data_IF_473311935567
#
_entry.id   IF_473311935567
#
_cell.length_a   1.000
_cell.length_b   1.000
_cell.length_c   1.000
_cell.angle_alpha   90.00
_cell.angle_beta   90.00
_cell.angle_gamma   90.00
#
_symmetry.space_group_name_H-M   'P 1'
#
loop_
_entity.id
_entity.type
_entity.pdbx_description
1 polymer ?
#
# COMPACT_ATOMS: atom_id res chain seq x y z
N UNK A 1 -16.44 9.82 20.96
CA UNK A 1 -15.88 9.56 19.81
C UNK A 1 -14.31 8.61 19.89
N UNK A 2 -14.41 7.65 19.13
CA UNK A 2 -13.09 7.10 19.46
C UNK A 2 -12.28 7.86 17.82
N UNK A 3 -11.27 8.11 18.46
CA UNK A 3 -10.06 8.58 17.33
C UNK A 3 -10.05 7.49 16.27
N UNK A 4 -9.76 8.44 15.06
CA UNK A 4 -9.32 7.59 14.05
C UNK A 4 -7.92 6.83 13.80
N UNK A 5 -7.80 5.92 14.66
CA UNK A 5 -6.89 4.92 14.11
C UNK A 5 -7.03 4.83 12.78
N UNK A 6 -6.32 4.70 11.59
CA UNK A 6 -6.29 4.53 10.45
C UNK A 6 -5.96 2.87 10.32
N UNK A 7 -7.06 2.08 10.94
CA UNK A 7 -7.01 0.56 10.38
C UNK A 7 -6.65 0.03 9.20
N UNK A 8 -5.48 -0.49 9.01
CA UNK A 8 -4.62 -0.53 7.59
C UNK A 8 -5.28 -1.95 7.07
N UNK A 9 -6.80 -1.94 6.24
CA UNK A 9 -6.96 -2.70 5.52
C UNK A 9 -5.97 -2.98 4.69
N UNK A 10 -5.53 -4.00 4.55
CA UNK A 10 -4.03 -4.28 3.13
C UNK A 10 -5.18 -4.70 1.88
N UNK A 11 -6.36 -5.09 2.01
CA UNK A 11 -6.69 -5.97 1.04
C UNK A 11 -8.00 -5.61 1.24
N UNK A 12 -9.55 -5.89 0.40
CA UNK A 12 -10.83 -6.12 0.52
C UNK A 12 -11.16 -7.28 0.97
N UNK A 13 -10.88 -8.67 1.47
CA UNK A 13 -10.79 -9.06 1.93
C UNK A 13 -10.66 -8.82 3.13
N UNK A 14 -9.96 -8.19 4.10
CA UNK A 14 -9.88 -7.80 5.77
C UNK A 14 -11.28 -6.62 5.44
N UNK A 15 -11.65 -5.97 5.09
CA UNK A 15 -12.34 -5.29 4.73
C UNK A 15 -14.16 -5.86 4.76
N UNK A 16 -14.22 -7.20 4.26
CA UNK A 16 -15.74 -8.03 4.60
C UNK A 16 -15.11 -8.74 5.49
N UNK A 17 -14.48 -9.03 6.05
CA UNK A 17 -14.15 -10.11 7.40
C UNK A 17 -14.76 -8.64 8.44
N UNK A 18 -13.71 -7.57 8.76
CA UNK A 18 -14.85 -6.62 9.37
C UNK A 18 -16.15 -6.23 8.86
N UNK A 19 -16.44 -6.30 8.26
CA UNK A 19 -18.24 -6.26 7.79
C UNK A 19 -18.61 -7.27 8.07
N UNK A 20 -18.42 -8.31 8.88
CA UNK A 20 -19.41 -9.66 9.55
C UNK A 20 -20.01 -8.95 10.45
N UNK A 21 -21.39 -9.29 10.90
CA UNK A 21 -22.05 -8.44 11.77
C UNK A 21 -22.78 -9.93 12.49
N UNK A 22 -22.37 -10.33 14.00
CA UNK A 22 -22.98 -10.59 14.75
C UNK A 22 -24.33 -10.35 14.78
N UNK A 23 -25.56 -11.12 14.42
CA UNK A 23 -27.01 -10.93 14.57
C UNK A 23 -27.76 -12.16 15.57
N UNK A 24 -26.74 -12.92 16.22
CA UNK A 24 -26.97 -13.99 17.29
C UNK A 24 -27.93 -13.15 18.14
N UNK A 25 -28.85 -13.76 18.89
CA UNK A 25 -29.93 -13.71 20.29
C UNK A 25 -31.02 -12.20 19.74
N UNK A 26 -30.31 -11.45 18.93
CA UNK A 26 -31.11 -10.31 18.22
C UNK A 26 -32.55 -10.16 17.97
N UNK A 27 -33.30 -9.77 18.16
CA UNK A 27 -34.57 -9.66 17.70
C UNK A 27 -34.53 -9.06 16.45
N UNK A 28 -35.32 -9.41 15.21
CA UNK A 28 -35.55 -9.17 14.08
C UNK A 28 -35.98 -8.20 13.85
N UNK A 29 -36.72 -7.59 14.17
CA UNK A 29 -37.28 -5.81 14.57
C UNK A 29 -36.32 -5.18 14.49
N UNK A 30 -35.84 -5.00 15.75
CA UNK A 30 -34.61 -4.22 16.63
C UNK A 30 -33.67 -4.35 15.41
N UNK A 31 -33.30 -5.30 15.11
CA UNK A 31 -32.11 -5.13 13.59
C UNK A 31 -32.53 -4.21 12.53
N UNK A 32 -34.03 -4.67 11.66
CA UNK A 32 -34.12 -4.06 10.86
C UNK A 32 -34.47 -2.27 11.04
N UNK A 33 -34.56 -1.71 11.98
CA UNK A 33 -34.90 -0.29 12.66
C UNK A 33 -33.30 0.29 12.42
N UNK A 34 -32.01 -0.28 12.52
CA UNK A 34 -30.49 0.37 12.57
C UNK A 34 -30.28 0.02 10.88
N UNK A 35 -31.14 -0.44 9.99
CA UNK A 35 -30.89 -0.27 8.40
C UNK A 35 -30.84 1.16 7.47
N UNK A 36 -31.83 2.03 8.03
CA UNK A 36 -32.19 3.10 7.37
C UNK A 36 -30.56 3.94 7.97
N UNK A 37 -30.46 4.16 9.07
CA UNK A 37 -29.16 4.73 9.54
C UNK A 37 -28.07 4.19 8.77
N UNK A 38 -27.47 2.89 9.04
CA UNK A 38 -26.42 2.38 8.50
C UNK A 38 -26.12 2.95 6.92
N UNK A 39 -27.01 3.10 6.39
CA UNK A 39 -27.42 3.38 5.14
C UNK A 39 -26.83 4.56 4.64
N UNK A 40 -27.53 5.52 5.69
CA UNK A 40 -27.75 7.29 5.36
C UNK A 40 -25.97 7.48 5.87
N UNK A 41 -25.43 6.80 6.56
CA UNK A 41 -24.00 6.32 7.52
C UNK A 41 -23.31 6.07 6.28
N UNK A 42 -23.15 5.33 5.34
CA UNK A 42 -22.54 5.04 4.21
C UNK A 42 -22.26 6.01 3.35
N UNK A 43 -23.54 7.00 3.02
CA UNK A 43 -23.73 8.29 2.36
C UNK A 43 -22.83 9.26 2.73
N UNK A 44 -22.76 9.26 3.89
CA UNK A 44 -21.76 10.24 4.04
C UNK A 44 -20.45 10.03 3.98
N UNK A 45 -20.23 8.91 4.83
CA UNK A 45 -18.51 8.32 4.34
C UNK A 45 -18.43 8.39 2.73
N UNK A 46 -19.15 7.58 1.92
CA UNK A 46 -18.87 7.95 0.65
C UNK A 46 -18.49 9.58 0.02
N UNK A 47 -19.14 10.47 0.66
CA UNK A 47 -19.34 12.05 0.23
C UNK A 47 -17.78 12.32 0.63
N UNK A 48 -17.42 12.31 2.27
CA UNK A 48 -16.28 12.19 2.73
C UNK A 48 -14.98 11.34 2.18
N UNK A 49 -14.89 10.92 0.69
CA UNK A 49 -14.14 10.02 -0.13
C UNK A 49 -13.74 9.06 0.97
N UNK A 50 -14.17 8.42 1.90
CA UNK A 50 -13.59 7.47 2.73
C UNK A 50 -14.10 5.99 2.18
N UNK A 51 -14.24 5.53 1.09
CA UNK A 51 -14.32 4.46 0.14
C UNK A 51 -14.77 3.03 1.15
N UNK A 52 -13.99 2.82 1.92
CA UNK A 52 -13.33 1.75 2.63
C UNK A 52 -14.13 1.76 4.24
N UNK A 53 -14.60 2.72 4.51
CA UNK A 53 -15.74 2.77 5.52
C UNK A 53 -17.22 3.14 5.05
N UNK A 54 -17.21 3.58 3.82
CA UNK A 54 -18.70 3.21 2.97
C UNK A 54 -18.73 2.17 2.42
N UNK A 55 -17.56 1.43 2.13
CA UNK A 55 -18.01 -0.17 1.51
C UNK A 55 -18.31 -1.11 2.44
N UNK A 56 -17.38 -1.04 3.87
CA UNK A 56 -18.08 -1.87 5.36
C UNK A 56 -19.41 -1.74 5.75
N UNK A 57 -20.13 -0.52 5.84
CA UNK A 57 -21.41 -0.16 6.39
C UNK A 57 -22.08 -0.77 5.14
N UNK A 58 -22.38 -0.45 3.74
CA UNK A 58 -22.92 -1.27 3.45
C UNK A 58 -22.97 -2.67 3.09
N UNK A 59 -21.92 -3.86 3.12
CA UNK A 59 -21.72 -4.64 3.11
C UNK A 59 -22.48 -5.22 4.66
N UNK A 60 -22.54 -4.72 5.74
CA UNK A 60 -22.96 -4.58 6.69
C UNK A 60 -24.67 -4.25 6.69
N UNK A 61 -24.94 -3.74 6.41
CA UNK A 61 -26.29 -3.53 5.49
C UNK A 61 -26.28 -4.84 4.70
N UNK A 62 -26.34 -5.29 3.65
CA UNK A 62 -26.29 -6.15 3.12
C UNK A 62 -26.60 -8.04 3.53
N UNK A 63 -25.48 -8.16 4.42
CA UNK A 63 -25.44 -9.11 4.94
C UNK A 63 -26.47 -8.92 6.27
N UNK A 64 -27.23 -8.14 6.99
CA UNK A 64 -27.94 -7.88 7.66
C UNK A 64 -29.30 -8.35 6.98
N UNK A 65 -29.52 -7.68 6.21
CA UNK A 65 -30.49 -7.69 5.26
C UNK A 65 -30.67 -9.45 4.51
N UNK A 66 -29.98 -10.08 4.53
CA UNK A 66 -30.10 -11.51 3.99
C UNK A 66 -30.13 -12.48 5.03
N UNK A 67 -29.66 -12.22 6.59
CA UNK A 67 -29.83 -12.87 7.91
C UNK A 67 -31.48 -12.41 8.07
N UNK A 68 -32.20 -11.22 8.21
CA UNK A 68 -33.38 -10.97 8.21
C UNK A 68 -34.37 -11.79 7.24
N UNK A 69 -33.71 -12.11 6.12
CA UNK A 69 -34.86 -12.55 5.58
C UNK A 69 -35.04 -14.24 5.24
N UNK A 70 -33.91 -14.74 6.38
CA UNK A 70 -34.01 -16.22 7.16
C UNK A 70 -34.60 -16.01 7.99
N UNK A 71 -34.88 -15.47 8.84
CA UNK A 71 -36.11 -15.62 9.71
C UNK A 71 -37.15 -16.04 9.57
N UNK A 72 -37.97 -16.24 10.78
CA UNK A 72 -39.34 -16.72 10.87
C UNK A 72 -40.12 -15.52 10.75
N UNK A 73 -39.99 -14.41 11.29
CA UNK A 73 -40.53 -13.39 11.80
C UNK A 73 -40.56 -12.11 10.63
N UNK A 74 -39.65 -12.60 9.76
CA UNK A 74 -39.95 -12.27 8.17
C UNK A 74 -40.40 -12.47 7.50
N UNK A 75 -40.70 -14.05 7.06
CA UNK A 75 -41.19 -14.49 6.48
C UNK A 75 -43.17 -14.53 6.45
N UNK A 76 -43.16 -13.99 8.05
CA UNK A 76 -44.49 -14.27 8.81
C UNK A 76 -45.31 -12.43 8.84
N UNK A 77 -44.26 -11.57 8.58
CA UNK A 77 -44.55 -10.51 8.71
C UNK A 77 -43.87 -9.62 7.51
N UNK A 78 -43.80 -10.15 6.31
CA UNK A 78 -42.76 -9.57 5.03
C UNK A 78 -43.16 -8.11 5.24
N UNK A 79 -44.41 -7.67 5.27
CA UNK A 79 -45.02 -6.47 4.99
C UNK A 79 -43.87 -5.08 5.83
N UNK A 80 -43.70 -5.37 7.27
CA UNK A 80 -43.51 -4.17 8.06
C UNK A 80 -41.88 -4.16 7.45
N UNK A 81 -41.15 -5.25 6.94
CA UNK A 81 -39.78 -5.09 6.48
C UNK A 81 -39.31 -4.19 4.96
N UNK A 82 -40.67 -3.96 3.80
CA UNK A 82 -40.51 -3.69 2.80
C UNK A 82 -40.20 -2.26 2.80
N UNK A 83 -40.28 -1.39 3.54
CA UNK A 83 -40.31 0.10 3.12
C UNK A 83 -38.53 0.17 2.87
N UNK A 84 -37.57 -0.25 3.90
CA UNK A 84 -36.34 -0.53 3.49
C UNK A 84 -35.53 -1.43 2.82
N UNK A 85 -36.15 -2.33 2.49
CA UNK A 85 -35.68 -3.68 2.30
C UNK A 85 -36.01 -3.98 0.49
N UNK A 86 -36.36 -2.88 -0.05
CA UNK A 86 -36.96 -3.38 -1.79
C UNK A 86 -35.98 -4.29 -2.60
N UNK A 87 -36.53 -4.54 -3.21
CA UNK A 87 -35.80 -5.42 -4.59
C UNK A 87 -34.41 -4.34 -5.08
N UNK A 88 -35.19 -3.05 -5.37
CA UNK A 88 -34.70 -1.78 -6.16
C UNK A 88 -33.40 -1.42 -4.79
N UNK A 89 -33.57 -1.28 -3.99
CA UNK A 89 -33.19 -0.75 -2.88
C UNK A 89 -31.42 -1.87 -2.69
N UNK A 90 -31.76 -3.01 -2.46
CA UNK A 90 -30.87 -4.49 -2.39
C UNK A 90 -29.86 -3.84 -3.78
N UNK A 91 -30.63 -4.08 -4.95
CA UNK A 91 -29.85 -4.11 -6.31
C UNK A 91 -28.93 -2.65 -6.46
N UNK A 92 -29.76 -1.47 -5.94
CA UNK A 92 -28.81 -0.67 -6.10
C UNK A 92 -27.39 -0.42 -4.90
N UNK A 93 -27.98 -0.98 -3.84
CA UNK A 93 -26.82 -1.28 -2.39
C UNK A 93 -25.32 -2.50 -3.01
N UNK A 94 -25.66 -3.51 -4.38
CA UNK A 94 -25.25 -4.34 -4.70
C UNK A 94 -24.33 -4.08 -5.89
N UNK A 95 -24.63 -2.89 -6.33
CA UNK A 95 -24.26 -2.24 -7.50
C UNK A 95 -22.90 -1.08 -6.45
N UNK A 96 -23.38 0.06 -5.69
CA UNK A 96 -22.46 0.65 -5.07
C UNK A 96 -21.11 -0.03 -4.22
N UNK A 97 -21.79 -1.49 -3.97
CA UNK A 97 -20.86 -2.35 -3.65
C UNK A 97 -19.87 -2.86 -4.65
N UNK A 98 -20.06 -3.37 -5.80
CA UNK A 98 -19.46 -3.80 -6.76
C UNK A 98 -18.24 -2.83 -6.96
N UNK A 99 -18.57 -1.62 -7.58
CA UNK A 99 -18.26 0.09 -8.00
C UNK A 99 -17.22 0.44 -6.90
N UNK A 100 -17.31 0.63 -5.65
CA UNK A 100 -16.40 0.49 -4.68
C UNK A 100 -15.37 -0.88 -3.84
N UNK A 101 -15.83 -1.72 -4.82
CA UNK A 101 -15.19 -3.15 -4.62
C UNK A 101 -13.46 -3.09 -5.60
N UNK A 102 -14.50 -2.89 -6.74
CA UNK A 102 -13.34 -2.35 -8.13
C UNK A 102 -12.28 -1.24 -7.63
N UNK A 103 -12.96 -0.23 -7.19
CA UNK A 103 -12.04 1.34 -6.77
C UNK A 103 -11.26 0.75 -5.83
N UNK A 104 -11.23 -0.16 -4.74
CA UNK A 104 -10.65 -0.51 -4.20
C UNK A 104 -9.24 -1.34 -3.83
N UNK A 105 -9.88 -2.57 -5.13
CA UNK A 105 -9.09 -3.55 -5.54
C UNK A 105 -7.89 -2.62 -6.69
N UNK A 106 -8.25 -1.91 -7.26
CA UNK A 106 -7.36 -0.73 -8.00
C UNK A 106 -5.95 -0.24 -7.17
N UNK A 107 -7.05 0.47 -6.42
CA UNK A 107 -5.63 1.05 -5.38
C UNK A 107 -5.36 0.24 -4.87
N UNK A 108 -5.29 -0.87 -4.01
CA UNK A 108 -4.61 -2.07 -3.45
C UNK A 108 -3.35 -2.82 -4.75
N UNK A 109 -4.11 -3.21 -5.64
CA UNK A 109 -2.91 -3.06 -6.98
C UNK A 109 -1.69 -1.92 -6.91
N UNK A 110 -2.41 -0.98 -6.94
CA UNK A 110 -1.48 0.48 -7.78
C UNK A 110 -0.87 0.45 -6.65
N UNK A 111 -1.26 0.43 -5.14
CA UNK A 111 0.17 0.35 -4.12
C UNK A 111 0.98 -0.65 -3.82
N UNK A 112 0.64 -1.96 -4.26
CA UNK A 112 1.61 -2.88 -4.35
C UNK A 112 2.25 -2.95 -5.24
N UNK A 113 2.05 -2.28 -6.28
CA UNK A 113 2.72 -2.09 -7.96
C UNK A 113 3.57 -0.80 -7.18
N UNK A 114 3.70 0.31 -6.92
CA UNK A 114 4.00 1.20 -6.26
C UNK A 114 5.33 0.43 -5.23
N UNK A 115 5.05 -0.34 -4.37
CA UNK A 115 5.82 -0.78 -3.96
C UNK A 115 6.79 -1.82 -4.47
N UNK A 116 6.74 -2.50 -5.50
CA UNK A 116 7.30 -3.03 -6.76
C UNK A 116 8.19 -2.30 -7.74
N UNK A 117 7.72 -0.98 -7.79
CA UNK A 117 8.64 -0.27 -9.05
C UNK A 117 9.26 0.59 -7.53
N UNK A 118 9.23 0.95 -6.52
CA UNK A 118 10.18 0.92 -5.65
C UNK A 118 11.18 -0.37 -5.14
N UNK A 119 10.88 -1.34 -5.73
CA UNK A 119 11.80 -2.44 -6.04
C UNK A 119 12.71 -2.12 -7.07
N UNK A 120 11.66 -1.94 -8.45
CA UNK A 120 12.55 -1.61 -9.59
C UNK A 120 13.38 0.13 -9.35
N UNK A 121 13.46 0.25 -8.16
CA UNK A 121 14.22 1.41 -7.75
C UNK A 121 15.53 0.64 -7.04
N UNK A 122 15.05 -0.60 -6.38
CA UNK A 122 16.11 -1.66 -6.16
C UNK A 122 17.40 -1.96 -6.64
N UNK A 123 16.84 -1.91 -8.39
CA UNK A 123 18.01 -2.30 -9.05
C UNK A 123 19.13 -1.23 -9.14
N UNK A 124 18.96 -0.10 -8.88
CA UNK A 124 19.87 1.06 -8.53
C UNK A 124 20.59 1.23 -6.92
N UNK A 125 19.90 0.51 -6.49
CA UNK A 125 20.41 0.26 -5.47
C UNK A 125 22.07 -0.96 -5.09
N UNK A 126 22.05 -1.61 -6.10
CA UNK A 126 22.84 -2.17 -5.86
C UNK A 126 24.07 -2.11 -6.37
N UNK A 127 24.25 -1.13 -7.60
CA UNK A 127 25.34 -0.59 -7.65
C UNK A 127 26.23 0.20 -7.30
N UNK A 128 27.71 0.06 -7.02
CA UNK A 128 28.43 0.89 -7.21
C UNK A 128 29.48 1.32 -7.92
N UNK A 129 29.44 2.29 -8.32
CA UNK A 129 30.39 2.60 -9.30
C UNK A 129 31.44 3.22 -8.83
N UNK A 130 33.34 2.70 -9.17
CA UNK A 130 34.30 2.86 -8.81
C UNK A 130 35.15 3.86 -10.46
N UNK A 131 35.12 4.98 -10.02
CA UNK A 131 35.57 5.98 -11.64
C UNK A 131 36.70 5.71 -11.14
N UNK A 132 37.88 5.54 -11.61
CA UNK A 132 39.60 5.24 -11.64
C UNK A 132 39.72 6.47 -12.69
N UNK A 133 39.08 6.77 -13.39
CA UNK A 133 39.69 7.94 -14.43
C UNK A 133 40.25 9.04 -14.15
N UNK A 134 41.20 9.80 -14.54
CA UNK A 134 41.57 11.09 -14.12
C UNK A 134 40.06 11.65 -13.74
N UNK A 135 40.67 13.33 -12.60
CA UNK A 135 39.56 13.83 -12.14
C UNK A 135 39.01 14.54 -13.12
N UNK A 136 39.39 15.33 -14.25
CA UNK A 136 38.87 16.32 -15.32
C UNK A 136 37.67 15.35 -16.00
N UNK A 137 38.12 13.97 -16.34
CA UNK A 137 36.99 13.20 -16.82
C UNK A 137 35.87 12.52 -15.65
N UNK A 138 36.02 12.65 -14.78
CA UNK A 138 34.59 12.19 -13.47
C UNK A 138 33.93 13.35 -13.50
N UNK A 139 34.43 14.85 -13.10
CA UNK A 139 33.90 16.12 -13.26
C UNK A 139 33.12 16.14 -14.32
N UNK A 140 33.48 16.04 -15.43
CA UNK A 140 33.15 16.26 -16.87
C UNK A 140 32.10 14.90 -17.08
N UNK A 141 31.98 13.87 -16.50
CA UNK A 141 30.99 12.64 -17.10
C UNK A 141 29.78 13.15 -16.95
N UNK A 142 29.33 13.74 -16.10
CA UNK A 142 27.76 13.81 -16.08
C UNK A 142 27.16 12.77 -15.65
N UNK A 143 27.58 12.18 -15.41
CA UNK A 143 27.21 11.30 -14.64
C UNK A 143 26.58 11.33 -13.55
N UNK A 144 24.89 11.51 -13.16
CA UNK A 144 24.56 11.46 -11.87
C UNK A 144 23.99 10.61 -10.99
N UNK A 145 24.33 9.38 -11.47
CA UNK A 145 24.15 8.50 -9.79
C UNK A 145 25.19 8.46 -8.99
N UNK A 146 24.15 8.43 -7.73
CA UNK A 146 24.59 8.73 -6.44
C UNK A 146 25.53 7.91 -5.80
N UNK A 147 25.52 6.70 -5.81
CA UNK A 147 26.65 5.70 -5.71
C UNK A 147 27.72 5.75 -6.56
N UNK A 148 28.06 6.98 -6.89
CA UNK A 148 29.68 7.30 -7.66
C UNK A 148 30.34 7.71 -7.42
N UNK A 149 31.48 6.91 -7.28
CA UNK A 149 32.97 7.06 -6.44
C UNK A 149 33.88 7.35 -6.94
N UNK A 150 34.98 8.35 -7.24
CA UNK A 150 36.42 8.21 -7.61
C UNK A 150 37.41 8.30 -6.88
N UNK A 151 38.27 7.30 -7.97
CA UNK A 151 39.45 6.71 -6.94
C UNK A 151 40.72 7.53 -8.28
N UNK A 152 41.51 8.74 -7.96
CA UNK A 152 42.04 8.95 -8.58
C UNK A 152 43.61 7.87 -8.81
N UNK A 153 43.41 7.90 -10.71
CA UNK A 153 44.57 6.73 -11.10
C UNK A 153 45.78 6.53 -10.41
N UNK A 154 46.12 8.33 -9.81
CA UNK A 154 47.64 8.65 -9.58
C UNK A 154 47.60 7.77 -8.34
N UNK A 155 46.14 7.43 -7.10
CA UNK A 155 46.57 6.37 -6.06
C UNK A 155 46.37 4.86 -6.57
N UNK A 156 46.68 4.78 -7.55
CA UNK A 156 46.67 3.31 -7.99
C UNK A 156 48.01 2.74 -8.61
N UNK A 157 48.43 1.92 -7.79
CA UNK A 157 50.16 1.21 -7.41
C UNK A 157 49.82 0.09 -7.55
N UNK A 158 51.17 -0.64 -7.91
CA UNK A 158 51.18 -1.54 -7.80
C UNK A 158 51.68 -2.38 -6.01
N UNK A 159 50.97 -3.44 -5.70
CA UNK A 159 51.47 -3.74 -4.72
C UNK A 159 50.10 -3.14 -3.48
N UNK A 160 49.59 -2.33 -4.04
CA UNK A 160 48.51 -1.37 -2.79
C UNK A 160 47.63 -2.21 -2.87
N UNK A 161 47.29 -2.31 -1.47
CA UNK A 161 45.76 -3.61 -1.09
C UNK A 161 44.62 -2.86 -1.61
N UNK A 162 43.73 -3.20 -2.00
CA UNK A 162 42.59 -3.04 -2.41
C UNK A 162 41.56 -2.19 -1.00
N UNK A 163 41.56 -2.49 0.41
CA UNK A 163 41.03 -1.52 0.98
C UNK A 163 41.91 -0.59 1.65
N UNK A 164 42.95 -0.26 1.30
CA UNK A 164 44.34 1.24 1.57
C UNK A 164 43.67 2.10 1.22
N UNK A 165 42.38 1.93 -0.20
CA UNK A 165 41.57 2.85 -0.91
C UNK A 165 40.74 3.56 -0.27
N UNK A 166 40.62 3.39 0.91
CA UNK A 166 39.31 3.81 1.88
C UNK A 166 39.90 5.21 2.68
N UNK A 167 41.34 5.58 2.75
CA UNK A 167 41.82 6.60 2.66
C UNK A 167 41.67 7.29 1.71
N UNK A 168 41.75 7.56 0.83
CA UNK A 168 41.19 8.19 -0.32
C UNK A 168 40.00 9.40 0.20
N UNK A 169 39.36 9.04 1.11
CA UNK A 169 37.61 9.24 1.41
C UNK A 169 37.91 10.10 2.57
N UNK A 170 38.80 10.41 3.06
CA UNK A 170 39.05 11.11 4.85
C UNK A 170 38.38 12.34 4.82
N UNK A 171 38.54 13.07 3.56
CA UNK A 171 37.23 13.94 3.89
C UNK A 171 35.89 14.32 3.46
N UNK A 172 35.73 12.77 2.75
CA UNK A 172 34.71 12.38 1.90
C UNK A 172 33.56 11.24 3.00
N UNK A 173 32.92 11.50 4.01
CA UNK A 173 32.21 10.53 4.64
C UNK A 173 31.25 9.69 3.81
N UNK A 174 30.23 10.30 2.52
CA UNK A 174 29.64 9.46 1.89
C UNK A 174 30.40 8.77 0.83
N UNK A 175 31.58 9.15 0.40
CA UNK A 175 32.21 8.24 -0.54
C UNK A 175 33.37 6.90 0.18
N UNK A 176 33.36 7.51 1.31
CA UNK A 176 34.02 6.50 2.66
C UNK A 176 33.14 5.63 2.65
N UNK A 177 32.12 5.71 3.12
CA UNK A 177 31.15 4.88 3.90
C UNK A 177 30.58 3.78 2.54
N UNK A 178 30.25 4.36 1.16
CA UNK A 178 30.09 3.86 0.17
C UNK A 178 31.03 2.82 -0.63
N UNK A 179 32.56 3.34 -0.48
CA UNK A 179 33.77 2.45 -0.61
C UNK A 179 33.70 1.14 0.77
N UNK A 180 33.79 1.66 1.87
CA UNK A 180 33.43 0.10 3.01
C UNK A 180 32.82 -0.85 3.04
N UNK A 181 31.02 -0.36 2.40
CA UNK A 181 30.42 -1.24 2.03
C UNK A 181 30.53 -1.92 0.64
N UNK A 182 31.19 -1.51 -0.14
CA UNK A 182 31.16 -2.32 -1.34
C UNK A 182 31.60 -3.56 -1.59
N UNK A 183 31.70 -4.56 -0.49
CA UNK A 183 31.60 -6.03 -0.24
C UNK A 183 30.87 -6.49 0.31
N UNK A 184 30.00 -5.84 0.32
CA UNK A 184 28.25 -6.28 1.30
C UNK A 184 27.30 -6.81 0.68
N UNK A 185 26.75 -7.74 1.26
CA UNK A 185 26.15 -9.06 0.06
C UNK A 185 24.88 -7.61 -0.83
N UNK A 186 24.76 -8.55 -1.46
CA UNK A 186 23.73 -7.51 -2.86
C UNK A 186 24.50 -6.34 -3.39
N UNK A 187 25.39 -5.84 -3.01
CA UNK A 187 25.87 -4.62 -3.98
C UNK A 187 27.16 -5.20 -5.20
N UNK A 188 26.98 -4.58 -6.39
CA UNK A 188 27.66 -5.00 -7.39
C UNK A 188 28.13 -3.50 -7.81
N UNK A 189 29.68 -3.86 -7.78
CA UNK A 189 30.87 -2.86 -8.35
C UNK A 189 31.19 -2.84 -9.66
N UNK A 190 31.07 -2.14 -10.17
CA UNK A 190 31.17 -1.31 -12.11
C UNK A 190 32.51 -0.46 -11.52
N UNK A 191 33.64 -0.66 -12.36
CA UNK A 191 34.91 -0.09 -12.03
C UNK A 191 34.67 0.13 -13.53
N UNK A 192 34.77 2.09 -13.89
CA UNK A 192 35.36 2.84 -14.85
C UNK A 192 36.45 3.16 -15.36
N UNK A 193 37.25 2.60 -16.25
CA UNK A 193 38.39 2.65 -16.16
C UNK A 193 38.73 3.10 -17.79
N UNK A 194 39.89 3.86 -18.45
CA UNK A 194 39.76 4.36 -19.69
C UNK A 194 40.34 3.71 -20.65
#
# INVERSE_FOLDING_TARGET
MPNGANLGYICVNDLVKHARVNCAGKKPRSVYQRLPTLRQKSEMTKKNCNDKTAYILLKRWLDTVKWLKKTQDYKDRKSIYSTNMTVDQINEVKNILADLRQKLEIRYEHSSRKHNDAVEKMEVDRYLIIDVRQKAHYDGSKITFDKCINILQSEIKPGKLGYKFADCFHKDKQSFDLFKHRSAQHVDVIILVD
#
